data_IF_279925161487
#
_entry.id   IF_279925161487
#
_cell.length_a   1.000
_cell.length_b   1.000
_cell.length_c   1.000
_cell.angle_alpha   90.00
_cell.angle_beta   90.00
_cell.angle_gamma   90.00
#
_symmetry.space_group_name_H-M   'P 1'
#
loop_
_entity.id
_entity.type
_entity.pdbx_description
1 polymer ?
#
# COMPACT_ATOMS: atom_id res chain seq x y z
N UNK A 1 13.27 -17.04 -21.67
CA UNK A 1 12.28 -17.58 -21.17
C UNK A 1 12.51 -16.45 -19.76
N UNK A 2 10.60 -16.09 -18.82
CA UNK A 2 11.02 -15.25 -18.09
C UNK A 2 11.59 -15.09 -17.32
N UNK A 3 12.20 -15.25 -16.59
CA UNK A 3 13.01 -15.40 -15.48
C UNK A 3 12.22 -14.61 -14.02
N UNK A 4 11.80 -15.51 -13.24
CA UNK A 4 10.70 -14.95 -12.13
C UNK A 4 11.22 -15.44 -10.57
N UNK A 5 11.76 -14.09 -9.91
CA UNK A 5 12.45 -14.53 -8.22
C UNK A 5 11.86 -14.07 -7.37
N UNK A 6 11.86 -14.77 -6.33
CA UNK A 6 11.29 -14.25 -4.60
C UNK A 6 11.65 -12.87 -4.41
N UNK A 7 11.23 -12.35 -3.56
CA UNK A 7 12.13 -10.68 -2.73
C UNK A 7 11.32 -10.91 -1.39
N UNK A 8 11.64 -9.78 -0.48
CA UNK A 8 11.23 -9.54 0.59
C UNK A 8 10.66 -8.55 0.60
N UNK A 9 9.79 -8.50 0.70
CA UNK A 9 8.29 -7.46 0.95
C UNK A 9 8.21 -6.66 1.83
N UNK A 10 7.59 -5.71 2.15
CA UNK A 10 7.23 -5.26 2.50
C UNK A 10 5.33 -5.24 3.12
N UNK A 11 5.33 -5.10 4.28
CA UNK A 11 3.54 -5.75 4.49
C UNK A 11 3.22 -5.20 5.77
N UNK A 12 1.87 -4.79 6.08
CA UNK A 12 1.37 -4.74 7.38
C UNK A 12 1.78 -6.12 8.63
N UNK A 13 2.06 -5.59 9.64
CA UNK A 13 2.25 -6.18 10.57
C UNK A 13 1.12 -6.86 11.12
N UNK A 14 0.61 -8.11 11.03
CA UNK A 14 -0.68 -8.85 11.36
C UNK A 14 -0.89 -8.49 13.13
N UNK A 15 0.22 -8.46 13.74
CA UNK A 15 0.22 -8.48 15.26
C UNK A 15 0.09 -7.11 15.68
N UNK A 16 -0.15 -5.71 15.04
CA UNK A 16 -0.45 -4.61 15.55
C UNK A 16 -1.84 -4.05 14.66
N UNK A 17 -1.59 -4.68 13.27
CA UNK A 17 -3.05 -4.58 12.39
C UNK A 17 -3.73 -5.72 11.86
N UNK A 18 -5.05 -5.63 12.96
CA UNK A 18 -6.04 -6.70 13.04
C UNK A 18 -6.41 -6.59 11.78
N UNK A 19 -7.07 -5.59 11.13
CA UNK A 19 -7.86 -5.93 10.47
C UNK A 19 -7.35 -4.68 8.81
N UNK A 20 -6.61 -5.08 7.91
CA UNK A 20 -6.15 -4.78 6.91
C UNK A 20 -6.98 -3.45 6.04
N UNK A 21 -8.23 -3.84 6.50
CA UNK A 21 -9.18 -2.94 5.62
C UNK A 21 -9.43 -1.56 6.40
N UNK A 22 -9.22 -1.87 7.48
CA UNK A 22 -8.82 -0.24 8.23
C UNK A 22 -7.93 0.47 7.64
N UNK A 23 -7.12 -0.28 6.91
CA UNK A 23 -6.12 0.97 6.44
C UNK A 23 -5.65 0.87 5.27
N UNK A 24 -6.05 -0.22 4.35
CA UNK A 24 -6.33 0.14 2.72
C UNK A 24 -7.24 1.15 2.51
N UNK A 25 -6.76 1.65 1.15
CA UNK A 25 -7.52 2.56 0.09
C UNK A 25 -7.99 1.77 -1.38
N UNK A 26 -8.68 2.29 -1.86
CA UNK A 26 -8.59 2.44 -3.13
C UNK A 26 -7.37 3.26 -4.08
N UNK A 27 -6.33 2.88 -5.44
CA UNK A 27 -5.97 3.77 -5.93
C UNK A 27 -6.15 4.92 -5.84
N UNK A 28 -5.09 6.20 -5.94
CA UNK A 28 -4.95 7.19 -5.85
C UNK A 28 -5.82 7.81 -6.12
N UNK A 29 -5.69 7.56 -7.30
CA UNK A 29 -6.24 8.46 -8.83
C UNK A 29 -7.56 8.34 -8.86
N UNK A 30 -8.62 7.11 -8.20
CA UNK A 30 -10.07 7.13 -7.87
C UNK A 30 -10.08 8.17 -6.40
N UNK A 31 -9.69 8.25 -5.67
CA UNK A 31 -9.77 9.22 -4.13
C UNK A 31 -10.49 10.63 -4.60
N UNK A 32 -11.34 10.86 -3.91
CA UNK A 32 -11.96 12.17 -4.18
C UNK A 32 -11.33 13.27 -2.52
N UNK A 33 -11.93 14.15 -2.60
CA UNK A 33 -10.91 15.09 -1.49
C UNK A 33 -11.64 14.62 -0.48
N UNK A 34 -12.77 14.18 -0.27
CA UNK A 34 -13.68 13.57 0.75
C UNK A 34 -13.13 12.66 1.46
N UNK A 35 -13.02 11.75 0.31
CA UNK A 35 -12.99 10.65 0.67
C UNK A 35 -11.55 10.58 1.28
N UNK A 36 -10.13 11.33 1.04
CA UNK A 36 -8.94 11.62 1.48
C UNK A 36 -8.98 11.45 2.88
N UNK A 37 -10.06 12.70 3.20
CA UNK A 37 -10.34 13.09 4.71
C UNK A 37 -10.30 12.02 5.59
N UNK A 38 -11.55 11.32 5.28
CA UNK A 38 -12.23 10.23 5.64
C UNK A 38 -11.44 9.20 6.18
N UNK A 39 -10.50 8.51 4.83
CA UNK A 39 -9.01 7.20 5.13
C UNK A 39 -8.41 7.61 5.87
N UNK A 40 -7.70 9.29 6.07
CA UNK A 40 -7.50 10.34 7.26
C UNK A 40 -7.61 9.89 8.42
N UNK A 41 -9.05 9.65 9.13
CA UNK A 41 -9.68 9.89 10.17
C UNK A 41 -10.10 8.26 10.40
N UNK A 42 -10.08 7.11 9.48
CA UNK A 42 -10.31 6.14 9.71
C UNK A 42 -9.34 5.50 10.27
N UNK A 43 -8.23 5.50 10.37
CA UNK A 43 -7.35 4.53 11.07
C UNK A 43 -5.08 5.52 11.01
N UNK A 44 -5.17 5.40 12.10
CA UNK A 44 -3.60 6.59 12.15
C UNK A 44 -2.66 5.78 11.58
N UNK A 45 -2.62 4.79 10.78
CA UNK A 45 -1.64 4.03 9.84
C UNK A 45 -2.49 3.51 8.26
N UNK A 46 -3.51 4.45 8.50
CA UNK A 46 -4.03 3.95 6.69
C UNK A 46 -2.96 4.48 5.60
N UNK A 47 -2.83 3.29 4.80
CA UNK A 47 -2.05 4.07 3.06
C UNK A 47 -1.88 4.84 3.09
N UNK A 48 -3.51 5.57 2.99
CA UNK A 48 -3.39 7.44 2.07
C UNK A 48 -2.60 8.06 2.78
N UNK A 49 -1.61 7.99 3.41
CA UNK A 49 -1.06 9.21 4.46
C UNK A 49 0.43 8.59 3.67
N UNK A 50 0.86 7.87 2.61
CA UNK A 50 1.90 7.17 1.92
C UNK A 50 1.78 7.78 0.23
N UNK A 51 0.43 7.41 0.30
CA UNK A 51 -0.13 6.85 -1.25
C UNK A 51 -0.41 8.72 -1.88
N UNK A 52 -1.21 8.88 -0.99
CA UNK A 52 -2.58 10.52 -1.33
C UNK A 52 -2.30 11.25 0.02
N UNK A 53 -1.09 12.04 0.46
CA UNK A 53 -0.85 12.62 1.42
C UNK A 53 -1.52 14.05 1.58
N UNK A 54 -1.81 14.69 2.61
CA UNK A 54 -2.62 15.90 2.40
C UNK A 54 -1.22 16.87 1.89
N UNK A 55 -2.00 17.85 0.86
CA UNK A 55 -0.95 19.19 0.43
C UNK A 55 -1.28 20.36 1.31
N UNK A 56 -0.31 21.17 1.54
CA UNK A 56 -0.89 22.47 2.46
C UNK A 56 -0.58 23.45 1.83
N UNK A 57 -0.86 24.62 2.13
CA UNK A 57 -0.84 26.15 1.83
C UNK A 57 1.12 26.44 1.91
N UNK A 58 1.74 25.48 2.86
CA UNK A 58 2.93 26.24 3.24
C UNK A 58 4.03 24.73 2.66
N UNK A 59 3.15 24.08 1.71
CA UNK A 59 4.00 23.19 1.26
C UNK A 59 5.35 23.70 0.02
N UNK A 60 6.30 23.02 0.02
CA UNK A 60 7.50 23.71 -0.66
C UNK A 60 8.27 22.14 -0.97
N UNK A 61 9.77 22.43 -1.23
CA UNK A 61 10.34 21.62 -1.79
C UNK A 61 11.23 20.68 -1.08
N UNK A 62 11.17 21.38 0.28
CA UNK A 62 11.45 20.33 1.47
C UNK A 62 11.02 20.19 2.36
N UNK A 63 9.36 20.93 2.88
CA UNK A 63 8.18 20.11 3.58
C UNK A 63 6.83 20.01 2.32
N UNK A 64 6.75 18.75 1.98
CA UNK A 64 5.37 18.15 1.35
C UNK A 64 4.87 17.32 1.52
N UNK A 65 3.82 16.92 0.68
CA UNK A 65 3.32 15.04 0.72
C UNK A 65 4.33 14.46 0.58
N UNK A 66 5.26 14.51 0.12
CA UNK A 66 6.29 13.33 -0.61
C UNK A 66 7.18 13.43 0.38
N UNK A 67 8.00 14.04 1.25
CA UNK A 67 8.27 14.52 2.73
C UNK A 67 8.03 13.95 3.70
N UNK A 68 6.90 14.17 3.71
CA UNK A 68 5.58 13.76 4.60
C UNK A 68 5.28 12.40 5.01
N UNK A 69 5.24 11.52 3.62
CA UNK A 69 5.04 9.95 3.26
C UNK A 69 6.52 9.48 3.88
N UNK A 70 7.31 9.78 3.01
CA UNK A 70 9.16 9.33 3.75
C UNK A 70 9.02 9.14 5.10
N UNK A 71 8.73 10.59 5.70
CA UNK A 71 8.44 10.33 7.21
C UNK A 71 7.88 9.46 7.71
N UNK A 72 6.72 9.03 7.22
CA UNK A 72 5.97 8.40 7.58
C UNK A 72 6.11 6.75 7.67
N UNK A 73 6.93 6.75 6.30
CA UNK A 73 6.58 4.89 5.64
C UNK A 73 8.55 4.86 6.54
N UNK A 74 9.43 5.56 6.93
CA UNK A 74 10.00 5.38 8.07
C UNK A 74 10.25 5.09 9.49
N UNK A 75 8.98 6.16 9.93
CA UNK A 75 8.15 5.77 10.97
C UNK A 75 7.62 4.09 11.53
N UNK A 76 6.81 3.96 10.56
CA UNK A 76 6.37 2.73 10.74
C UNK A 76 7.16 1.69 10.56
N UNK A 77 7.87 1.87 9.62
CA UNK A 77 9.33 0.52 9.60
C UNK A 77 9.72 0.42 11.38
N UNK A 78 10.27 1.56 11.39
CA UNK A 78 10.55 1.81 13.25
C UNK A 78 9.79 1.31 14.26
N UNK A 79 8.58 1.25 13.92
CA UNK A 79 7.59 1.10 15.01
C UNK A 79 6.93 -0.36 14.45
N UNK A 80 7.87 -1.21 13.49
CA UNK A 80 7.25 -2.40 13.33
C UNK A 80 5.57 -2.69 12.84
N UNK A 81 4.99 -1.16 12.42
CA UNK A 81 3.49 -1.16 11.36
C UNK A 81 3.54 -1.87 10.56
N UNK A 82 5.05 -1.50 9.42
CA UNK A 82 4.52 -2.16 8.44
C UNK A 82 6.59 -2.98 8.87
N UNK A 83 6.64 -4.28 8.54
CA UNK A 83 7.77 -5.25 8.28
C UNK A 83 8.21 -5.47 7.45
N UNK A 84 9.17 -6.39 7.30
CA UNK A 84 10.05 -6.40 6.14
C UNK A 84 10.31 -8.28 6.14
N UNK A 85 9.66 -9.16 5.14
CA UNK A 85 10.10 -10.49 5.27
C UNK A 85 10.84 -10.83 5.04
N UNK A 86 11.35 -11.89 6.46
CA UNK A 86 13.09 -12.09 6.49
C UNK A 86 13.38 -13.44 5.62
N UNK A 87 12.31 -13.34 5.08
CA UNK A 87 12.87 -14.38 3.85
C UNK A 87 12.57 -14.31 2.34
N UNK A 88 12.62 -14.44 1.65
CA UNK A 88 12.10 -14.10 0.33
C UNK A 88 11.04 -14.87 -0.15
N UNK A 89 10.38 -14.30 -0.61
CA UNK A 89 8.71 -14.47 -1.01
C UNK A 89 8.05 -14.65 -2.44
N UNK A 90 7.29 -15.31 -2.66
CA UNK A 90 5.99 -14.94 -4.14
C UNK A 90 5.17 -14.41 -3.37
N UNK A 91 4.23 -13.22 -3.61
CA UNK A 91 3.13 -12.81 -3.19
C UNK A 91 2.20 -13.08 -3.70
N UNK A 92 1.03 -14.50 -3.81
CA UNK A 92 -0.29 -14.38 -4.52
C UNK A 92 -1.17 -13.57 -3.96
N UNK A 93 -2.12 -12.57 -4.92
CA UNK A 93 -2.87 -12.08 -4.57
C UNK A 93 -4.28 -12.13 -5.45
N UNK A 94 -5.43 -12.27 -4.68
CA UNK A 94 -6.62 -13.16 -5.45
C UNK A 94 -7.72 -11.12 -5.27
N UNK A 95 -8.34 -11.35 -6.11
CA UNK A 95 -9.96 -10.06 -6.15
C UNK A 95 -10.75 -10.94 -6.54
N UNK A 96 -12.03 -10.86 -6.21
CA UNK A 96 -13.28 -11.43 -6.27
C UNK A 96 -14.03 -10.30 -6.79
N UNK A 97 -14.68 -10.57 -7.65
CA UNK A 97 -15.97 -9.40 -8.20
C UNK A 97 -16.47 -9.99 -9.30
N UNK A 98 -18.11 -9.73 -9.63
CA UNK A 98 -19.08 -9.47 -10.31
C UNK A 98 -19.05 -9.51 -11.83
N UNK A 99 -19.30 -9.78 -12.55
CA UNK A 99 -19.51 -9.63 -14.18
C UNK A 99 -21.18 -10.52 -14.55
N UNK A 100 -22.28 -9.82 -15.23
CA UNK A 100 -23.51 -9.80 -15.56
C UNK A 100 -23.92 -11.02 -14.55
N UNK A 101 -23.93 -11.10 -12.88
CA UNK A 101 -24.38 -11.90 -12.16
C UNK A 101 -23.11 -13.05 -11.85
N UNK A 102 -22.15 -13.38 -12.44
CA UNK A 102 -21.65 -14.11 -12.47
C UNK A 102 -19.78 -13.79 -11.34
N UNK A 103 -20.08 -14.61 -10.41
CA UNK A 103 -19.03 -14.06 -9.65
C UNK A 103 -17.07 -14.93 -10.07
N UNK A 104 -16.41 -14.17 -10.18
CA UNK A 104 -14.67 -14.05 -11.02
C UNK A 104 -13.67 -13.94 -9.75
N UNK A 105 -12.98 -14.93 -9.75
CA UNK A 105 -11.68 -14.65 -8.81
C UNK A 105 -10.47 -14.56 -10.09
N UNK A 106 -10.20 -13.78 -9.89
CA UNK A 106 -8.45 -13.73 -10.24
C UNK A 106 -7.83 -13.58 -9.17
N UNK A 107 -6.51 -14.10 -9.80
CA UNK A 107 -5.29 -14.89 -9.16
C UNK A 107 -4.27 -13.45 -9.50
N UNK A 108 -3.11 -13.03 -8.95
CA UNK A 108 -2.17 -12.23 -9.32
C UNK A 108 -0.96 -12.58 -8.61
N UNK A 109 0.13 -12.59 -9.12
CA UNK A 109 1.38 -12.80 -8.64
C UNK A 109 2.19 -11.53 -8.82
N UNK A 110 2.78 -11.52 -7.57
CA UNK A 110 4.00 -10.06 -7.61
C UNK A 110 5.19 -10.68 -7.27
N UNK A 111 6.02 -10.61 -7.55
CA UNK A 111 7.54 -11.16 -7.52
C UNK A 111 8.43 -10.31 -8.76
N UNK A 112 9.74 -9.93 -8.28
CA UNK A 112 10.85 -9.82 -9.43
C UNK A 112 10.59 -10.17 -10.91
N UNK A 113 10.62 -9.39 -12.21
CA UNK A 113 11.23 -10.53 -13.06
C UNK A 113 12.17 -9.88 -13.68
N UNK A 114 12.79 -10.34 -14.58
CA UNK A 114 14.63 -9.88 -15.31
C UNK A 114 14.06 -9.27 -16.81
N UNK A 115 14.15 -7.69 -16.60
CA UNK A 115 14.09 -6.90 -17.74
C UNK A 115 14.89 -7.22 -18.95
N UNK A 116 14.29 -7.13 -20.25
CA UNK A 116 15.06 -7.71 -21.22
C UNK A 116 15.08 -6.61 -21.90
N UNK A 117 16.13 -6.25 -22.79
CA UNK A 117 16.22 -5.24 -23.93
C UNK A 117 15.05 -5.09 -25.08
#
# INVERSE_FOLDING_TARGET
MAEVIPFNGILYNPEKIINLADVATPPYDVISKDEQLNFHKKHPYNIIRLILGNETENDNEKNNRYTRAAGFFNEWISEEILIRDRIPAFYITSVEFTVDGVSIKRFGLIALVRLEP
#
